data_IF_515149912467
#
_entry.id   IF_515149912467
#
_cell.length_a   1.000
_cell.length_b   1.000
_cell.length_c   1.000
_cell.angle_alpha   90.00
_cell.angle_beta   90.00
_cell.angle_gamma   90.00
#
_symmetry.space_group_name_H-M   'P 1'
#
loop_
_entity.id
_entity.type
_entity.pdbx_description
1 polymer ?
#
# COMPACT_ATOMS: atom_id res chain seq x y z
N UNK A 1 68.72 -38.03 54.67
CA UNK A 1 68.88 -36.16 54.51
C UNK A 1 69.35 -36.49 53.23
N UNK A 2 69.15 -35.84 52.09
CA UNK A 2 67.83 -35.48 51.57
C UNK A 2 67.64 -35.38 50.19
N UNK A 3 66.56 -35.48 49.70
CA UNK A 3 65.95 -35.06 48.24
C UNK A 3 66.69 -35.56 47.20
N UNK A 4 66.10 -36.89 46.88
CA UNK A 4 66.36 -37.02 44.90
C UNK A 4 65.11 -37.79 44.51
N UNK A 5 64.20 -36.92 44.66
CA UNK A 5 62.59 -38.46 43.97
C UNK A 5 61.75 -36.71 43.42
N UNK A 6 62.68 -35.97 42.50
CA UNK A 6 62.46 -35.39 41.19
C UNK A 6 61.50 -36.27 39.96
N UNK A 7 60.25 -36.45 40.53
CA UNK A 7 59.30 -37.05 39.71
C UNK A 7 58.88 -36.43 38.52
N UNK A 8 59.25 -36.62 37.23
CA UNK A 8 59.19 -36.02 35.97
C UNK A 8 58.03 -36.67 35.77
N UNK A 9 57.19 -35.78 36.33
CA UNK A 9 55.27 -36.09 35.74
C UNK A 9 55.48 -35.98 34.20
N UNK A 10 56.15 -36.90 33.15
CA UNK A 10 55.72 -37.07 31.68
C UNK A 10 53.85 -37.04 31.96
N UNK A 11 53.45 -36.36 31.48
CA UNK A 11 51.68 -36.20 30.94
C UNK A 11 52.06 -37.49 29.62
N UNK A 12 51.98 -38.08 29.72
CA UNK A 12 51.46 -39.08 28.62
C UNK A 12 50.31 -39.69 28.75
N UNK A 13 49.62 -38.60 28.45
CA UNK A 13 47.89 -39.28 29.00
C UNK A 13 47.22 -38.81 27.90
N UNK A 14 47.71 -38.94 26.28
CA UNK A 14 46.98 -39.06 25.21
C UNK A 14 46.17 -38.25 24.59
N UNK A 15 46.38 -36.65 24.41
CA UNK A 15 45.83 -36.40 23.22
C UNK A 15 45.42 -37.50 22.05
N UNK A 16 44.51 -38.29 22.53
CA UNK A 16 43.61 -39.25 21.40
C UNK A 16 43.14 -38.40 20.66
N UNK A 17 43.34 -37.89 19.19
CA UNK A 17 42.87 -36.80 18.33
C UNK A 17 41.62 -37.31 18.30
N UNK A 18 40.29 -36.63 19.14
CA UNK A 18 39.00 -36.59 18.91
C UNK A 18 38.63 -36.41 16.97
N UNK A 19 38.65 -37.60 16.67
CA UNK A 19 38.51 -37.64 15.15
C UNK A 19 37.03 -37.39 14.53
N UNK A 20 36.06 -37.59 15.68
CA UNK A 20 34.69 -37.65 15.28
C UNK A 20 34.57 -35.94 15.16
N UNK A 21 35.01 -35.17 15.40
CA UNK A 21 34.90 -33.73 15.65
C UNK A 21 35.62 -33.29 14.23
N UNK A 22 36.76 -33.98 13.75
CA UNK A 22 36.41 -32.92 12.55
C UNK A 22 36.22 -33.40 11.31
N UNK A 23 35.21 -34.52 11.68
CA UNK A 23 33.96 -34.93 10.81
C UNK A 23 33.13 -34.15 10.37
N UNK A 24 32.23 -33.83 12.10
CA UNK A 24 31.81 -33.10 12.71
C UNK A 24 31.61 -31.00 11.92
N UNK A 25 32.98 -30.71 12.18
CA UNK A 25 33.37 -29.52 12.12
C UNK A 25 33.55 -29.41 10.37
N UNK A 26 33.63 -30.15 9.59
CA UNK A 26 33.69 -30.32 7.81
C UNK A 26 32.44 -30.79 7.38
N UNK A 27 31.24 -31.05 7.90
CA UNK A 27 30.08 -31.28 7.90
C UNK A 27 29.33 -29.65 8.25
N UNK A 28 29.85 -29.40 9.32
CA UNK A 28 28.94 -27.76 9.78
C UNK A 28 29.13 -26.82 8.62
N UNK A 29 30.05 -26.65 7.34
CA UNK A 29 29.56 -25.48 6.82
C UNK A 29 28.95 -25.66 5.89
N UNK A 30 29.26 -27.35 4.91
CA UNK A 30 28.24 -27.28 3.87
C UNK A 30 26.83 -27.16 4.53
N UNK A 31 26.51 -27.68 5.57
CA UNK A 31 25.18 -27.87 6.29
C UNK A 31 24.68 -26.07 6.86
N UNK A 32 25.09 -25.10 7.01
CA UNK A 32 24.75 -23.79 7.22
C UNK A 32 24.58 -23.33 5.76
N UNK A 33 25.56 -23.21 4.67
CA UNK A 33 25.26 -23.37 3.27
C UNK A 33 24.25 -24.04 2.93
N UNK A 34 23.68 -24.90 3.42
CA UNK A 34 22.24 -25.46 2.39
C UNK A 34 21.27 -24.95 3.68
N UNK A 35 21.45 -24.75 4.82
CA UNK A 35 19.87 -23.57 5.79
C UNK A 35 20.48 -22.11 5.07
N UNK A 36 21.26 -21.32 4.51
CA UNK A 36 21.53 -20.04 4.21
C UNK A 36 20.91 -20.12 2.71
N UNK A 37 20.72 -20.74 1.83
CA UNK A 37 20.48 -20.87 0.60
C UNK A 37 18.89 -21.44 0.69
N UNK A 38 18.77 -22.13 1.79
CA UNK A 38 17.19 -22.23 2.06
C UNK A 38 16.54 -20.69 2.37
N UNK A 39 16.98 -20.48 3.46
CA UNK A 39 16.49 -19.12 4.01
C UNK A 39 16.45 -17.90 2.98
N UNK A 40 17.77 -18.15 2.22
CA UNK A 40 17.12 -17.02 1.11
C UNK A 40 16.15 -16.99 -0.05
N UNK A 41 16.06 -18.59 -0.22
CA UNK A 41 15.10 -18.90 -1.37
C UNK A 41 13.55 -18.62 -0.55
N UNK A 42 13.49 -19.13 0.99
CA UNK A 42 12.02 -18.33 1.35
C UNK A 42 11.92 -16.72 1.21
N UNK A 43 12.86 -16.04 1.78
CA UNK A 43 13.17 -14.49 1.75
C UNK A 43 13.01 -14.04 0.41
N UNK A 44 13.30 -14.51 -0.92
CA UNK A 44 12.80 -14.20 -1.90
C UNK A 44 11.88 -14.43 -2.04
N UNK A 45 11.02 -15.83 -2.16
CA UNK A 45 9.54 -15.63 -2.29
C UNK A 45 9.14 -14.72 -1.71
N UNK A 46 8.93 -14.29 -0.12
CA UNK A 46 8.10 -13.66 0.19
C UNK A 46 8.00 -12.08 -0.08
N UNK A 47 9.43 -12.03 -0.64
CA UNK A 47 9.18 -9.96 -1.22
C UNK A 47 9.14 -10.39 -2.16
N UNK A 48 8.86 -11.12 -2.92
CA UNK A 48 8.30 -11.26 -4.63
C UNK A 48 6.66 -11.23 -3.58
N UNK A 49 6.22 -11.93 -3.20
CA UNK A 49 4.89 -11.84 -2.61
C UNK A 49 4.13 -10.50 -1.65
N UNK A 50 5.46 -9.86 -1.01
CA UNK A 50 4.83 -8.21 -0.58
C UNK A 50 4.96 -7.37 -1.73
N UNK A 51 5.75 -7.51 -2.78
CA UNK A 51 5.71 -6.37 -3.75
C UNK A 51 3.99 -6.26 -4.45
N UNK A 52 3.49 -7.72 -4.52
CA UNK A 52 2.13 -7.53 -5.22
C UNK A 52 1.27 -6.53 -4.28
N UNK A 53 1.38 -7.16 -2.73
CA UNK A 53 0.69 -6.69 -1.77
C UNK A 53 0.65 -4.99 -1.75
N UNK A 54 2.07 -4.61 -1.63
CA UNK A 54 1.97 -3.21 -1.42
C UNK A 54 1.22 -2.33 -2.50
N UNK A 55 1.80 -3.18 -4.05
CA UNK A 55 0.88 -2.61 -5.09
C UNK A 55 -0.56 -2.50 -4.95
N UNK A 56 -1.12 -3.69 -4.54
CA UNK A 56 -2.54 -3.81 -3.96
C UNK A 56 -3.00 -2.18 -2.85
N UNK A 57 -2.34 -2.25 -1.89
CA UNK A 57 -2.63 -1.59 -1.08
C UNK A 57 -2.54 0.10 -1.42
N UNK A 58 -1.07 0.22 -2.38
CA UNK A 58 -1.32 1.80 -3.09
C UNK A 58 -2.53 2.08 -3.67
N UNK A 59 -3.18 0.87 -4.66
CA UNK A 59 -4.55 0.81 -5.59
C UNK A 59 -5.48 1.27 -4.65
N UNK A 60 -5.51 0.70 -3.77
CA UNK A 60 -6.84 0.36 -2.51
C UNK A 60 -6.56 2.24 -1.61
N UNK A 61 -5.70 2.40 -1.66
CA UNK A 61 -5.98 3.67 -1.16
C UNK A 61 -6.17 5.05 -1.69
N UNK A 62 -6.09 4.61 -2.67
CA UNK A 62 -6.64 5.57 -4.11
C UNK A 62 -8.33 5.50 -4.41
N UNK A 63 -8.43 4.27 -4.64
CA UNK A 63 -9.95 3.61 -4.28
C UNK A 63 -10.70 4.49 -3.23
N UNK A 64 -9.81 4.26 -2.38
CA UNK A 64 -11.06 4.95 -0.75
C UNK A 64 -10.88 6.15 -0.85
N UNK A 65 -9.94 7.05 -0.89
CA UNK A 65 -9.80 8.76 -1.09
C UNK A 65 -11.23 8.90 -2.19
N UNK A 66 -10.89 8.00 -3.45
CA UNK A 66 -12.14 8.61 -4.66
C UNK A 66 -13.59 8.25 -4.16
N UNK A 67 -13.66 6.83 -3.34
CA UNK A 67 -14.98 6.94 -2.74
C UNK A 67 -15.15 7.74 -1.44
N UNK A 68 -14.85 7.44 -0.87
CA UNK A 68 -14.89 8.62 0.43
C UNK A 68 -15.36 10.15 0.07
N UNK A 69 -14.68 10.84 -0.73
CA UNK A 69 -14.99 12.09 -1.32
C UNK A 69 -16.03 12.19 -2.09
N UNK A 70 -16.18 11.03 -2.96
CA UNK A 70 -17.66 10.70 -3.35
C UNK A 70 -18.78 10.95 -2.32
N UNK A 71 -18.85 10.24 -1.44
CA UNK A 71 -19.41 9.55 -0.27
C UNK A 71 -19.54 10.52 1.04
N UNK A 72 -18.37 11.41 1.02
CA UNK A 72 -18.84 12.95 1.82
C UNK A 72 -19.62 13.43 1.06
N UNK A 73 -19.35 13.92 -0.41
CA UNK A 73 -20.47 14.88 -1.01
C UNK A 73 -21.90 14.79 -1.20
N UNK A 74 -21.88 13.24 -1.21
CA UNK A 74 -23.82 12.88 -1.22
C UNK A 74 -24.05 13.37 0.36
N UNK A 75 -23.60 13.06 1.04
CA UNK A 75 -23.81 12.96 2.59
C UNK A 75 -24.45 14.21 2.72
N UNK A 76 -23.49 14.74 2.73
CA UNK A 76 -23.51 16.93 2.88
C UNK A 76 -24.44 17.48 1.69
N UNK A 77 -24.50 16.98 0.97
CA UNK A 77 -24.86 18.03 -0.24
C UNK A 77 -24.04 18.51 -0.69
N UNK A 78 -22.47 18.86 -0.20
CA UNK A 78 -21.59 19.69 -0.71
C UNK A 78 -20.52 19.61 -0.47
N UNK A 79 -19.66 20.31 -0.76
CA UNK A 79 -17.84 20.14 -1.18
C UNK A 79 -17.34 21.15 -0.09
N UNK A 80 -16.26 20.47 0.55
CA UNK A 80 -15.59 21.34 1.20
C UNK A 80 -14.11 21.53 1.11
N UNK A 81 -13.44 22.20 1.23
CA UNK A 81 -12.01 22.44 0.59
C UNK A 81 -10.88 21.06 1.21
N UNK A 82 -11.70 20.55 2.69
CA UNK A 82 -10.68 19.83 2.80
C UNK A 82 -10.98 18.53 2.26
N UNK A 83 -12.24 18.34 1.58
CA UNK A 83 -12.18 17.07 0.92
C UNK A 83 -11.76 17.13 -0.39
N UNK A 84 -11.71 18.29 -0.59
CA UNK A 84 -11.13 18.94 -2.33
C UNK A 84 -9.55 18.32 -2.08
N UNK A 85 -8.80 18.92 -1.05
CA UNK A 85 -7.87 18.67 -0.97
C UNK A 85 -7.35 17.25 -0.47
N UNK A 86 -8.23 16.47 0.39
CA UNK A 86 -8.18 15.05 0.58
C UNK A 86 -8.10 14.17 -0.69
N UNK A 87 -9.16 14.49 -1.70
CA UNK A 87 -8.86 13.78 -3.16
C UNK A 87 -7.83 14.25 -3.92
N UNK A 88 -7.58 15.38 -3.87
CA UNK A 88 -6.37 16.11 -5.25
C UNK A 88 -5.03 14.86 -4.37
N UNK A 89 -4.74 14.81 -3.23
CA UNK A 89 -3.82 14.12 -2.70
C UNK A 89 -3.74 12.84 -2.95
N UNK A 90 -5.13 11.95 -2.47
CA UNK A 90 -5.53 11.04 -2.28
C UNK A 90 -5.15 10.01 -3.79
N UNK A 91 -5.26 11.13 -4.83
CA UNK A 91 -5.39 10.52 -6.40
C UNK A 91 -3.73 10.58 -6.94
N UNK A 92 -3.19 11.89 -6.45
CA UNK A 92 -1.67 12.27 -6.79
C UNK A 92 -0.94 10.77 -7.50
N UNK A 93 -1.13 9.88 -7.21
CA UNK A 93 -0.19 9.16 -7.42
C UNK A 93 -0.99 8.24 -8.91
N UNK A 94 -2.20 8.00 -9.19
CA UNK A 94 -2.53 7.51 -9.89
C UNK A 94 -2.41 7.20 -11.29
N UNK A 95 -1.47 8.36 -11.66
CA UNK A 95 -1.33 8.16 -13.17
C UNK A 95 0.61 6.91 -13.37
N UNK A 96 0.70 6.59 -11.80
CA UNK A 96 1.89 5.29 -11.47
C UNK A 96 1.13 4.33 -11.56
N UNK A 97 0.29 4.14 -10.69
CA UNK A 97 -0.98 3.07 -10.58
C UNK A 97 -1.35 2.39 -11.53
N UNK A 98 -2.33 3.32 -12.15
CA UNK A 98 -3.12 2.24 -13.37
C UNK A 98 -3.14 3.02 -15.07
N UNK A 99 -3.73 2.39 -15.59
CA UNK A 99 -3.76 2.98 -16.69
C UNK A 99 -4.12 4.31 -16.94
N UNK A 100 -3.80 4.97 -18.61
CA UNK A 100 -4.28 6.00 -19.26
C UNK A 100 -6.02 6.45 -18.76
N UNK A 101 -6.63 5.72 -18.81
CA UNK A 101 -8.24 5.67 -19.38
C UNK A 101 -8.79 5.94 -17.24
N UNK A 102 -8.00 5.11 -16.63
CA UNK A 102 -8.38 5.32 -15.01
C UNK A 102 -7.42 6.96 -14.42
N UNK A 103 -6.14 7.18 -14.68
CA UNK A 103 -5.91 8.43 -14.64
C UNK A 103 -6.80 9.32 -15.22
N UNK A 104 -7.32 9.30 -16.64
CA UNK A 104 -7.77 10.79 -17.11
C UNK A 104 -9.68 10.42 -16.11
N UNK A 105 -9.85 9.51 -15.61
CA UNK A 105 -11.07 9.19 -15.11
C UNK A 105 -11.33 10.11 -13.78
N UNK A 106 -9.79 9.68 -12.93
CA UNK A 106 -9.36 10.05 -11.99
C UNK A 106 -9.43 11.90 -11.80
N UNK A 107 -8.18 12.07 -12.65
CA UNK A 107 -7.57 13.60 -12.56
C UNK A 107 -8.47 14.56 -13.55
N UNK A 108 -9.52 14.19 -14.53
CA UNK A 108 -10.05 15.02 -15.33
C UNK A 108 -11.67 14.38 -15.01
N UNK A 109 -12.10 13.91 -15.52
CA UNK A 109 -13.46 13.28 -14.94
C UNK A 109 -14.25 13.94 -13.69
N UNK A 110 -13.81 12.94 -12.99
CA UNK A 110 -14.36 13.00 -11.80
C UNK A 110 -14.24 14.55 -10.73
N UNK A 111 -12.77 15.07 -11.28
CA UNK A 111 -12.57 16.03 -10.80
C UNK A 111 -13.31 17.40 -11.19
N UNK A 112 -13.52 17.60 -12.29
CA UNK A 112 -14.24 18.55 -12.85
C UNK A 112 -15.84 18.45 -12.52
N UNK A 113 -15.99 17.34 -11.97
CA UNK A 113 -17.70 16.82 -11.76
C UNK A 113 -17.45 17.52 -10.11
N UNK A 114 -16.83 17.39 -9.27
CA UNK A 114 -16.20 18.09 -7.82
C UNK A 114 -15.99 19.65 -8.09
N UNK A 115 -15.67 20.05 -8.84
CA UNK A 115 -15.13 21.51 -9.33
C UNK A 115 -15.95 22.15 -9.89
N UNK A 116 -16.83 21.40 -10.62
CA UNK A 116 -18.71 22.30 -11.05
C UNK A 116 -19.21 22.39 -9.98
N UNK A 117 -19.44 21.41 -8.59
CA UNK A 117 -19.88 21.32 -7.87
C UNK A 117 -19.93 22.60 -6.67
N UNK A 118 -18.33 22.93 -6.38
CA UNK A 118 -17.79 23.96 -5.79
C UNK A 118 -18.00 25.48 -6.48
N UNK A 119 -18.10 25.42 -7.61
CA UNK A 119 -18.21 26.37 -8.30
C UNK A 119 -19.67 27.12 -8.23
N UNK A 120 -20.73 25.64 -8.37
CA UNK A 120 -22.21 25.91 -8.24
C UNK A 120 -22.25 26.21 -6.58
N UNK A 121 -21.86 26.04 -5.64
CA UNK A 121 -21.67 26.19 -4.32
C UNK A 121 -20.86 27.91 -4.21
N UNK A 122 -20.02 28.40 -4.81
CA UNK A 122 -19.75 29.69 -4.43
C UNK A 122 -20.45 31.14 -5.06
N UNK A 123 -21.51 30.23 -6.31
CA UNK A 123 -22.07 31.36 -7.25
C UNK A 123 -23.92 31.20 -6.02
N UNK A 124 -23.67 30.00 -5.25
CA UNK A 124 -25.04 30.50 -3.90
C UNK A 124 -24.72 31.65 -2.87
N UNK A 125 -23.27 31.84 -2.62
CA UNK A 125 -22.62 32.55 -1.44
C UNK A 125 -22.79 33.72 -2.39
N UNK A 126 -24.16 34.68 -1.41
CA UNK A 126 -24.66 35.69 -2.32
C UNK A 126 -25.53 35.94 -3.20
N UNK A 127 -26.17 35.07 -3.74
CA UNK A 127 -27.51 35.04 -4.87
C UNK A 127 -28.33 35.08 -4.28
N UNK A 128 -29.34 36.71 -5.06
CA UNK A 128 -30.84 37.12 -4.75
C UNK A 128 -31.44 36.09 -4.38
N UNK A 129 -32.43 36.33 -3.46
CA UNK A 129 -33.35 35.07 -3.23
C UNK A 129 -34.66 34.40 -4.43
N UNK A 130 -34.91 35.51 -5.70
CA UNK A 130 -35.34 34.78 -6.90
C UNK A 130 -34.19 33.86 -7.17
N UNK A 131 -32.74 33.74 -7.39
CA UNK A 131 -32.22 33.04 -8.43
C UNK A 131 -31.63 31.49 -7.16
N UNK A 132 -31.76 31.92 -6.08
CA UNK A 132 -31.15 30.44 -5.13
C UNK A 132 -32.52 29.23 -5.58
N UNK A 133 -33.40 29.27 -5.72
CA UNK A 133 -33.85 28.00 -6.73
C UNK A 133 -33.43 27.46 -7.85
N UNK A 134 -33.00 28.56 -8.75
CA UNK A 134 -32.01 27.66 -10.02
C UNK A 134 -30.75 27.70 -9.39
N UNK A 135 -30.01 27.70 -8.33
CA UNK A 135 -29.24 27.79 -7.92
C UNK A 135 -29.15 26.13 -7.47
N UNK A 136 -29.99 25.77 -6.78
CA UNK A 136 -29.97 24.31 -5.29
C UNK A 136 -30.32 23.56 -6.74
N UNK A 137 -31.53 23.88 -8.00
CA UNK A 137 -31.54 23.14 -8.80
C UNK A 137 -30.46 22.36 -9.77
N UNK A 138 -29.45 23.86 -9.61
CA UNK A 138 -28.27 23.39 -10.45
C UNK A 138 -27.31 22.20 -9.37
N UNK A 139 -27.35 22.42 -8.42
CA UNK A 139 -26.36 21.86 -7.24
C UNK A 139 -27.50 20.50 -7.56
N UNK A 140 -28.51 19.76 -7.22
CA UNK A 140 -28.88 18.75 -7.10
C UNK A 140 -28.81 18.08 -8.92
N UNK A 141 -28.28 18.89 -9.68
CA UNK A 141 -28.13 18.07 -11.15
C UNK A 141 -26.77 17.26 -11.16
N UNK A 142 -25.85 18.17 -10.17
CA UNK A 142 -24.22 17.86 -10.54
C UNK A 142 -24.37 16.48 -9.21
N UNK A 143 -24.91 16.82 -7.95
CA UNK A 143 -24.98 15.88 -7.08
C UNK A 143 -25.64 14.29 -7.93
N UNK A 144 -26.84 14.53 -8.84
CA UNK A 144 -26.78 13.22 -9.52
C UNK A 144 -25.73 12.85 -10.49
N UNK A 145 -24.90 13.16 -11.11
CA UNK A 145 -24.00 13.18 -12.16
C UNK A 145 -22.96 12.42 -10.96
N UNK A 146 -22.34 13.05 -9.88
CA UNK A 146 -21.42 12.27 -8.69
C UNK A 146 -22.55 11.43 -8.04
N UNK A 147 -23.38 10.62 -7.97
CA UNK A 147 -24.16 9.73 -7.33
C UNK A 147 -23.87 8.23 -8.53
N UNK A 148 -24.50 8.88 -9.38
CA UNK A 148 -23.77 8.30 -10.97
C UNK A 148 -22.41 7.66 -11.01
N UNK A 149 -21.64 8.32 -10.74
CA UNK A 149 -19.76 7.93 -10.34
C UNK A 149 -20.06 7.14 -9.12
N UNK A 150 -20.42 6.94 -7.98
CA UNK A 150 -19.98 6.31 -7.03
C UNK A 150 -21.07 4.99 -7.29
N UNK A 151 -22.55 4.87 -8.11
CA UNK A 151 -22.49 3.64 -8.66
C UNK A 151 -21.54 2.82 -9.85
N UNK A 152 -21.02 3.53 -10.88
CA UNK A 152 -20.00 3.17 -11.19
C UNK A 152 -18.51 2.97 -11.06
N UNK A 153 -18.45 3.51 -9.69
CA UNK A 153 -16.32 3.26 -9.08
C UNK A 153 -16.02 2.21 -9.13
N UNK A 154 -16.48 1.72 -8.19
CA UNK A 154 -16.14 -0.28 -7.95
C UNK A 154 -16.14 -0.89 -9.11
N UNK A 155 -16.73 -0.71 -10.77
CA UNK A 155 -16.58 -1.65 -11.38
C UNK A 155 -15.50 -0.95 -12.42
N UNK A 156 -14.90 0.40 -12.26
CA UNK A 156 -13.90 1.10 -12.69
C UNK A 156 -12.57 0.61 -11.87
N UNK A 157 -12.83 0.60 -10.73
CA UNK A 157 -11.65 0.25 -9.68
C UNK A 157 -11.51 -1.46 -9.79
N UNK A 158 -12.08 -2.28 -10.22
CA UNK A 158 -12.36 -3.70 -9.99
C UNK A 158 -11.47 -4.09 -10.73
N UNK A 159 -10.98 -4.46 -11.92
CA UNK A 159 -9.67 -4.46 -12.86
C UNK A 159 -8.55 -4.38 -11.94
N UNK A 160 -8.37 -3.85 -11.35
CA UNK A 160 -6.70 -3.00 -10.21
C UNK A 160 -6.58 -3.63 -8.69
N UNK A 161 -7.74 -3.99 -9.06
CA UNK A 161 -8.23 -4.58 -7.14
C UNK A 161 -8.86 -5.95 -7.03
N UNK A 162 -8.99 -6.44 -8.13
CA UNK A 162 -9.18 -8.07 -8.06
C UNK A 162 -7.70 -8.79 -7.98
N UNK A 163 -7.19 -9.34 -6.81
CA UNK A 163 -6.75 -10.33 -6.41
C UNK A 163 -6.67 -11.71 -7.21
N UNK A 164 -7.07 -11.73 -8.95
CA UNK A 164 -7.35 -12.32 -9.76
C UNK A 164 -5.90 -13.49 -9.64
N UNK A 165 -6.04 -15.04 -9.32
CA UNK A 165 -5.46 -16.44 -8.83
C UNK A 165 -4.99 -16.59 -10.34
#
# INVERSE_FOLDING_TARGET
MDLYSLHIFTPAAAAASVHWTTYVTALLTPMIAVIAAWVAYSQWTTARRKLKLDLFEKRLEVYDAARTAIGQILVNGKVSAEVESAYLIGIAGAKWLFDKKMDEYLNHELWMIISKLHAVQAEQIGAPQEERRAAVQKQFAVLGEINTQLQGIDSRFYPFLSLGH
#
